data_IF_024204870222
#
_entry.id   IF_024204870222
#
_cell.length_a   1.000
_cell.length_b   1.000
_cell.length_c   1.000
_cell.angle_alpha   90.00
_cell.angle_beta   90.00
_cell.angle_gamma   90.00
#
_symmetry.space_group_name_H-M   'P 1'
#
loop_
_entity.id
_entity.type
_entity.pdbx_description
1 polymer ?
#
# COMPACT_ATOMS: atom_id res chain seq x y z
N UNK A 1 1.03 2.08 15.90
CA UNK A 1 1.54 3.01 14.51
C UNK A 1 1.12 3.69 13.97
N UNK A 2 1.54 5.10 13.40
CA UNK A 2 0.42 6.17 12.50
C UNK A 2 -0.09 4.97 11.48
N UNK A 3 1.15 4.11 10.54
CA UNK A 3 0.38 3.18 9.62
C UNK A 3 -0.98 2.16 9.69
N UNK A 4 -0.96 1.83 10.85
CA UNK A 4 -1.94 1.04 11.09
C UNK A 4 -3.43 1.42 11.64
N UNK A 5 -3.13 2.79 12.30
CA UNK A 5 -4.15 3.27 12.67
C UNK A 5 -4.79 4.42 11.52
N UNK A 6 -3.88 4.72 10.61
CA UNK A 6 -4.77 5.35 9.36
C UNK A 6 -5.43 4.73 8.31
N UNK A 7 -4.88 3.28 8.51
CA UNK A 7 -5.84 2.03 7.89
C UNK A 7 -6.61 1.71 8.38
N UNK A 8 -7.00 1.18 10.03
CA UNK A 8 -8.42 1.32 10.40
C UNK A 8 -9.54 2.33 9.97
N UNK A 9 -8.61 3.66 10.25
CA UNK A 9 -9.88 4.56 10.26
C UNK A 9 -10.06 4.84 8.87
N UNK A 10 -9.60 4.74 7.99
CA UNK A 10 -9.58 4.81 6.09
C UNK A 10 -10.48 3.50 5.85
N UNK A 11 -10.43 2.58 6.05
CA UNK A 11 -10.58 1.15 5.62
C UNK A 11 -11.29 0.27 6.57
N UNK A 12 -11.32 0.51 7.70
CA UNK A 12 -11.70 -0.48 8.76
C UNK A 12 -11.16 -1.79 8.68
N UNK A 13 -10.04 -1.90 7.96
CA UNK A 13 -9.10 -2.97 8.34
C UNK A 13 -8.09 -3.06 9.33
N UNK A 14 -8.09 -4.16 9.86
CA UNK A 14 -7.09 -4.48 11.20
C UNK A 14 -5.50 -5.09 10.32
N UNK A 15 -4.96 -4.78 10.14
CA UNK A 15 -3.56 -5.45 10.32
C UNK A 15 -3.00 -6.05 11.46
N UNK A 16 -1.80 -7.26 10.92
CA UNK A 16 -1.28 -8.32 11.81
C UNK A 16 0.10 -7.73 11.51
N UNK A 17 0.71 -7.18 10.28
CA UNK A 17 1.77 -6.66 10.98
C UNK A 17 2.04 -5.66 10.17
N UNK A 18 3.21 -4.48 9.96
CA UNK A 18 3.60 -3.81 9.25
C UNK A 18 5.31 -3.91 8.62
N UNK A 19 5.36 -3.83 7.67
CA UNK A 19 6.98 -3.84 7.02
C UNK A 19 7.26 -2.92 6.68
N UNK A 20 8.71 -2.04 6.86
CA UNK A 20 8.49 -0.99 6.25
C UNK A 20 9.33 -1.43 4.75
N UNK A 21 8.53 -0.70 3.80
CA UNK A 21 9.48 -1.30 2.73
C UNK A 21 10.68 0.12 1.99
N UNK A 22 10.62 1.56 2.68
CA UNK A 22 11.02 2.30 2.36
C UNK A 22 10.62 3.47 2.42
N UNK A 23 11.61 4.86 2.24
CA UNK A 23 11.58 6.21 3.15
C UNK A 23 12.04 6.52 1.67
N UNK A 24 11.17 7.79 1.06
CA UNK A 24 10.79 8.26 -0.35
C UNK A 24 10.56 10.00 0.31
N UNK A 25 11.81 10.48 0.00
CA UNK A 25 11.24 12.46 0.27
C UNK A 25 10.52 12.58 -1.10
N UNK A 26 9.50 13.46 -1.50
CA UNK A 26 8.81 14.09 -2.69
C UNK A 26 8.54 15.35 -2.09
N UNK A 27 9.37 16.34 -2.68
CA UNK A 27 9.14 17.76 -2.28
C UNK A 27 9.73 17.72 -0.77
N UNK A 28 9.59 18.82 0.08
CA UNK A 28 9.97 19.10 1.63
C UNK A 28 9.63 17.56 2.63
N UNK A 29 8.74 16.51 2.31
CA UNK A 29 7.67 15.72 2.86
C UNK A 29 8.52 14.65 2.66
N UNK A 30 8.66 13.33 3.55
CA UNK A 30 9.50 12.65 3.88
C UNK A 30 8.15 11.22 4.21
N UNK A 31 8.13 10.46 3.25
CA UNK A 31 6.95 9.29 2.93
C UNK A 31 7.56 8.44 3.74
N UNK A 32 7.07 7.37 4.54
CA UNK A 32 7.56 6.08 4.90
C UNK A 32 6.87 5.09 4.81
N UNK A 33 6.83 4.32 3.92
CA UNK A 33 6.13 3.57 3.01
C UNK A 33 6.03 1.83 3.90
N UNK A 34 4.70 1.39 3.86
CA UNK A 34 4.91 0.25 4.72
C UNK A 34 4.28 -1.03 3.77
N UNK A 35 4.08 -1.87 4.00
CA UNK A 35 3.44 -2.82 3.33
C UNK A 35 2.87 -3.83 4.53
N UNK A 36 1.51 -4.64 4.24
CA UNK A 36 0.91 -5.86 5.51
C UNK A 36 0.07 -6.65 4.43
N UNK A 37 -0.42 -7.94 4.93
CA UNK A 37 -0.85 -9.11 3.86
C UNK A 37 -2.09 -8.90 5.01
N UNK A 38 -2.92 -9.10 4.56
CA UNK A 38 -4.98 -9.26 3.89
C UNK A 38 -5.00 -10.75 3.99
N UNK A 39 -6.23 -11.45 4.89
CA UNK A 39 -6.46 -12.65 4.49
C UNK A 39 -7.70 -12.30 3.22
N UNK A 40 -7.42 -13.80 2.20
CA UNK A 40 -8.20 -13.75 1.63
C UNK A 40 -9.65 -13.50 1.54
N UNK A 41 -10.31 -12.91 0.71
CA UNK A 41 -11.78 -12.37 1.38
C UNK A 41 -12.00 -11.09 2.07
N UNK A 42 -10.87 -10.58 2.56
CA UNK A 42 -11.40 -9.80 3.51
C UNK A 42 -11.78 -8.51 2.87
N UNK A 43 -13.11 -7.75 3.49
CA UNK A 43 -13.90 -6.64 2.81
C UNK A 43 -13.15 -5.62 3.64
N UNK A 44 -13.24 -4.32 2.50
CA UNK A 44 -13.43 -3.11 3.76
C UNK A 44 -14.44 -2.35 4.00
N UNK A 45 -14.63 -1.49 5.01
CA UNK A 45 -15.55 -0.38 4.99
C UNK A 45 -14.93 0.99 5.12
N UNK A 46 -15.49 1.78 4.47
CA UNK A 46 -15.08 2.91 3.91
C UNK A 46 -15.21 3.65 5.25
N UNK A 47 -14.13 4.44 5.55
CA UNK A 47 -14.55 5.82 6.61
C UNK A 47 -14.55 7.09 5.65
N UNK A 48 -14.44 8.00 6.85
CA UNK A 48 -14.24 9.18 6.12
C UNK A 48 -13.05 10.18 4.94
N UNK A 49 -13.77 10.10 3.68
CA UNK A 49 -12.57 10.85 3.24
C UNK A 49 -12.46 9.91 2.10
N UNK A 50 -12.62 8.76 2.09
CA UNK A 50 -12.63 8.21 0.85
C UNK A 50 -13.88 7.66 0.29
N UNK A 51 -14.08 8.10 -1.10
CA UNK A 51 -15.41 7.78 -2.07
C UNK A 51 -15.17 6.21 -2.47
N UNK A 52 -14.12 5.68 -2.43
CA UNK A 52 -14.47 4.01 -3.03
C UNK A 52 -12.93 3.70 -2.92
N UNK A 53 -12.86 2.15 -3.03
CA UNK A 53 -11.76 0.88 -2.44
C UNK A 53 -11.62 -0.35 -3.12
N UNK A 54 -11.13 -0.29 -3.88
CA UNK A 54 -10.80 -1.72 -4.89
C UNK A 54 -9.26 -2.43 -4.66
N UNK A 55 -9.21 -3.96 -4.12
CA UNK A 55 -8.26 -4.73 -4.62
C UNK A 55 -7.73 -4.69 -6.21
N UNK A 56 -6.77 -4.32 -6.45
CA UNK A 56 -6.39 -4.53 -8.37
C UNK A 56 -4.91 -5.21 -8.16
N UNK A 57 -4.92 -5.79 -9.32
CA UNK A 57 -3.59 -6.35 -9.42
C UNK A 57 -2.74 -5.75 -9.58
N UNK A 58 -1.07 -5.88 -9.34
CA UNK A 58 0.29 -4.75 -9.88
C UNK A 58 0.03 -4.69 -10.73
N UNK A 59 -0.44 -5.61 -12.24
CA UNK A 59 -0.41 -5.59 -13.30
C UNK A 59 -1.30 -4.92 -14.22
N UNK A 60 -2.58 -4.73 -13.58
CA UNK A 60 -3.61 -3.59 -14.02
C UNK A 60 -3.15 -2.40 -13.16
N UNK A 61 -1.88 -1.72 -12.08
CA UNK A 61 -2.03 -0.65 -11.60
C UNK A 61 -1.37 0.22 -12.72
N UNK A 62 -2.38 1.24 -13.60
CA UNK A 62 -1.87 2.13 -14.36
C UNK A 62 -1.30 3.24 -13.73
N UNK A 63 -0.26 3.97 -14.13
CA UNK A 63 0.56 4.86 -13.74
C UNK A 63 -0.32 6.46 -14.04
N UNK A 64 -1.14 6.18 -15.10
CA UNK A 64 -1.94 7.67 -15.20
C UNK A 64 -3.30 7.43 -14.69
N UNK A 65 -3.59 6.45 -13.55
CA UNK A 65 -5.11 6.22 -12.89
C UNK A 65 -4.54 7.01 -11.12
N UNK A 66 -3.05 7.89 -10.94
CA UNK A 66 -2.91 7.56 -9.91
C UNK A 66 -2.44 9.20 -10.05
N UNK A 67 -2.54 9.90 -8.49
CA UNK A 67 -2.13 11.04 -8.35
C UNK A 67 -0.58 10.96 -8.13
N UNK A 68 -0.28 12.26 -8.73
CA UNK A 68 1.32 12.92 -8.55
C UNK A 68 2.05 11.93 -7.86
N UNK A 69 1.90 11.87 -6.50
CA UNK A 69 2.81 11.44 -5.57
C UNK A 69 2.68 9.80 -5.68
N UNK A 70 1.33 9.28 -5.58
CA UNK A 70 1.67 7.92 -6.11
C UNK A 70 2.40 7.13 -7.32
N UNK A 71 1.80 7.97 -8.38
CA UNK A 71 2.85 7.63 -9.57
C UNK A 71 4.30 7.93 -9.14
N UNK A 72 4.64 9.14 -8.87
CA UNK A 72 6.19 8.78 -8.32
C UNK A 72 6.94 8.18 -6.91
N UNK A 73 5.54 7.18 -6.29
CA UNK A 73 5.96 6.27 -5.53
C UNK A 73 6.38 5.22 -5.94
N UNK A 74 5.84 4.65 -7.28
CA UNK A 74 5.39 3.37 -8.08
C UNK A 74 6.88 3.43 -9.01
N UNK A 75 6.97 5.01 -9.74
CA UNK A 75 8.21 4.97 -10.63
C UNK A 75 9.38 4.46 -10.15
N UNK A 76 9.58 5.34 -8.70
CA UNK A 76 10.97 4.47 -8.24
C UNK A 76 10.91 3.19 -7.45
N UNK A 77 10.39 2.33 -8.36
CA UNK A 77 10.41 1.08 -8.60
C UNK A 77 11.03 0.60 -6.92
N UNK A 78 9.85 0.44 -6.25
CA UNK A 78 10.30 -0.09 -4.55
C UNK A 78 9.96 -1.51 -5.16
N UNK A 79 11.34 -2.19 -5.05
CA UNK A 79 11.44 -3.40 -5.61
C UNK A 79 10.71 -4.95 -4.42
N UNK A 80 11.16 -4.63 -3.53
CA UNK A 80 10.15 -5.02 -2.05
C UNK A 80 8.43 -4.70 -2.03
N UNK A 81 7.97 -3.94 -3.11
CA UNK A 81 6.71 -3.93 -3.41
C UNK A 81 6.15 -5.39 -4.00
N UNK A 82 6.90 -5.77 -5.03
CA UNK A 82 6.92 -6.97 -6.23
C UNK A 82 7.35 -7.76 -6.17
N UNK A 83 8.27 -8.03 -5.18
CA UNK A 83 9.80 -9.36 -4.89
C UNK A 83 9.06 -10.40 -3.61
N UNK A 84 7.78 -9.54 -2.81
CA UNK A 84 7.30 -9.94 -2.02
C UNK A 84 6.62 -11.81 -1.95
N UNK A 85 5.85 -12.12 -3.63
CA UNK A 85 5.69 -13.54 -4.31
C UNK A 85 6.69 -14.16 -4.52
N UNK A 86 7.94 -13.51 -4.58
CA UNK A 86 8.77 -14.64 -4.85
C UNK A 86 9.91 -15.34 -3.78
N UNK A 87 9.70 -14.87 -2.87
CA UNK A 87 10.08 -15.36 -1.51
C UNK A 87 9.16 -16.68 -0.70
N UNK A 88 8.12 -16.94 -1.40
CA UNK A 88 7.52 -18.19 -0.53
C UNK A 88 6.84 -19.18 -1.30
N UNK A 89 7.93 -19.14 -2.95
CA UNK A 89 8.33 -20.13 -3.73
C UNK A 89 9.41 -20.75 -3.63
N UNK A 90 9.96 -20.78 -2.10
CA UNK A 90 11.44 -21.42 -1.98
C UNK A 90 11.49 -21.79 -0.37
N UNK A 91 10.18 -22.18 -0.07
CA UNK A 91 10.08 -22.89 0.89
C UNK A 91 9.85 -24.51 1.04
#
# INVERSE_FOLDING_TARGET
MAAARELWKALSLHCSGLHLVGIIEIGNVLHHIFTTDFADGCSVALGGGIVSCKWIGWEELSSAMLKPTAAALLSRGLPQLIHLDEVEALG
#
